data_IF_464153010094
#
_entry.id   IF_464153010094
#
_cell.length_a   1.000
_cell.length_b   1.000
_cell.length_c   1.000
_cell.angle_alpha   90.00
_cell.angle_beta   90.00
_cell.angle_gamma   90.00
#
_symmetry.space_group_name_H-M   'P 1'
#
loop_
_entity.id
_entity.type
_entity.pdbx_description
1 polymer ?
#
# COMPACT_ATOMS: atom_id res chain seq x y z
N UNK A 1 -11.52 2.11 9.09
CA UNK A 1 -11.40 3.18 8.22
C UNK A 1 -11.31 1.82 6.57
N UNK A 2 -11.90 2.18 5.72
CA UNK A 2 -11.82 1.65 4.08
C UNK A 2 -11.21 2.67 3.32
N UNK A 3 -10.31 1.90 2.02
CA UNK A 3 -10.36 2.81 1.17
C UNK A 3 -11.54 2.95 0.14
N UNK A 4 -11.53 4.23 -0.51
CA UNK A 4 -12.18 4.59 -1.80
C UNK A 4 -12.88 3.95 -1.93
N UNK A 5 -14.45 3.25 -2.52
CA UNK A 5 -15.01 2.57 -3.10
C UNK A 5 -14.84 0.77 -2.85
N UNK A 6 -13.69 1.04 -1.84
CA UNK A 6 -14.09 -0.25 -1.08
C UNK A 6 -14.91 -0.48 0.37
N UNK A 7 -15.37 -1.51 0.64
CA UNK A 7 -16.35 -2.26 1.67
C UNK A 7 -15.41 -2.59 2.61
N UNK A 8 -14.54 -3.62 2.36
CA UNK A 8 -13.45 -4.17 2.94
C UNK A 8 -12.51 -3.04 3.55
N UNK A 9 -12.05 -3.33 5.04
CA UNK A 9 -11.32 -2.45 6.29
C UNK A 9 -9.71 -2.49 5.43
N UNK A 10 -8.93 -1.30 5.51
CA UNK A 10 -7.61 -1.23 5.08
C UNK A 10 -6.84 -2.20 5.37
N UNK A 11 -7.15 -2.75 6.78
CA UNK A 11 -6.07 -3.83 7.28
C UNK A 11 -5.99 -5.01 6.41
N UNK A 12 -7.78 -5.37 6.25
CA UNK A 12 -7.89 -6.82 5.39
C UNK A 12 -7.24 -6.47 4.49
N UNK A 13 -7.38 -5.36 3.22
CA UNK A 13 -6.56 -5.22 2.22
C UNK A 13 -5.25 -5.62 2.70
N UNK A 14 -5.21 -4.67 2.86
CA UNK A 14 -3.06 -4.57 3.28
C UNK A 14 -2.87 -6.04 3.62
N UNK A 15 -3.39 -7.01 4.39
CA UNK A 15 -2.97 -8.42 4.66
C UNK A 15 -3.09 -8.70 3.59
N UNK A 16 -3.97 -8.54 2.68
CA UNK A 16 -4.30 -9.72 1.00
C UNK A 16 -2.54 -9.05 0.29
N UNK A 17 -2.23 -7.67 0.50
CA UNK A 17 -1.57 -6.89 0.12
C UNK A 17 0.35 -7.50 0.43
N UNK A 18 0.38 -7.16 1.62
CA UNK A 18 1.61 -8.40 2.57
C UNK A 18 2.25 -9.87 1.48
N UNK A 19 0.33 -10.13 1.66
CA UNK A 19 0.55 -11.64 1.06
C UNK A 19 1.00 -12.48 0.02
N UNK A 20 0.46 -11.48 -0.85
CA UNK A 20 0.38 -10.89 -2.60
C UNK A 20 1.83 -10.80 -2.99
N UNK A 21 2.42 -9.95 -1.84
CA UNK A 21 3.91 -9.79 -1.99
C UNK A 21 5.01 -11.05 -1.54
N UNK A 22 4.74 -11.89 -0.74
CA UNK A 22 5.48 -12.91 -0.28
C UNK A 22 4.87 -14.23 -1.60
N UNK A 23 4.26 -13.78 -2.61
CA UNK A 23 3.97 -14.83 -3.21
C UNK A 23 2.80 -15.79 -3.28
N UNK A 24 2.18 -15.47 -2.09
CA UNK A 24 0.54 -16.06 -1.96
C UNK A 24 -0.23 -15.99 -2.93
N UNK A 25 -0.92 -16.68 -4.12
CA UNK A 25 -1.85 -17.23 -4.40
C UNK A 25 -3.66 -16.51 -4.16
N UNK A 26 -4.20 -15.48 -4.81
CA UNK A 26 -5.21 -14.84 -4.81
C UNK A 26 -6.64 -16.02 -3.66
N UNK A 27 -6.23 -17.22 -4.07
CA UNK A 27 -7.52 -17.92 -3.93
C UNK A 27 -7.20 -17.99 -2.28
N UNK A 28 -6.06 -18.67 -2.11
CA UNK A 28 -5.32 -18.74 -0.59
C UNK A 28 -5.88 -17.61 0.29
N UNK A 29 -5.11 -16.59 0.32
CA UNK A 29 -5.76 -15.23 0.44
C UNK A 29 -6.77 -15.10 1.01
N UNK A 30 -7.71 -15.18 -0.22
CA UNK A 30 -9.17 -15.25 0.02
C UNK A 30 -9.78 -16.18 1.30
N UNK A 31 -9.44 -17.28 0.86
CA UNK A 31 -10.13 -18.34 2.25
C UNK A 31 -9.54 -17.84 3.46
N UNK A 32 -8.03 -17.63 3.62
CA UNK A 32 -7.32 -16.91 4.53
C UNK A 32 -8.54 -15.99 5.01
N UNK A 33 -8.50 -15.08 4.72
CA UNK A 33 -9.57 -13.24 4.95
C UNK A 33 -10.78 -13.36 5.18
N UNK A 34 -11.62 -14.53 4.37
CA UNK A 34 -13.08 -14.83 4.55
C UNK A 34 -13.88 -13.98 3.20
N UNK A 35 -12.91 -13.58 2.15
CA UNK A 35 -13.58 -12.67 1.43
C UNK A 35 -13.69 -13.35 -0.04
N UNK A 36 -14.21 -12.84 -0.96
CA UNK A 36 -14.63 -13.50 -2.02
C UNK A 36 -13.02 -13.63 -2.64
N UNK A 37 -12.87 -14.75 -3.46
CA UNK A 37 -11.57 -14.53 -4.61
C UNK A 37 -11.57 -13.42 -5.82
N UNK A 38 -12.45 -13.41 -6.44
CA UNK A 38 -12.55 -12.70 -7.41
C UNK A 38 -11.98 -10.75 -6.73
N UNK A 39 -12.84 -10.79 -5.61
CA UNK A 39 -12.24 -9.74 -4.74
C UNK A 39 -11.25 -9.58 -4.40
N UNK A 40 -10.62 -10.07 -3.66
CA UNK A 40 -9.34 -10.27 -3.59
C UNK A 40 -8.10 -10.09 -5.15
N UNK A 41 -8.60 -10.92 -5.84
CA UNK A 41 -8.27 -10.77 -7.61
C UNK A 41 -8.26 -9.41 -8.02
N UNK A 42 -9.00 -8.90 -7.06
CA UNK A 42 -9.54 -7.41 -8.17
C UNK A 42 -8.37 -6.75 -7.19
N UNK A 43 -8.72 -6.40 -6.00
CA UNK A 43 -7.59 -5.45 -5.32
C UNK A 43 -6.28 -5.94 -5.67
N UNK A 44 -5.83 -7.22 -5.53
CA UNK A 44 -4.07 -7.49 -6.14
C UNK A 44 -3.92 -6.83 -8.11
N UNK A 45 -4.61 -7.21 -8.67
CA UNK A 45 -4.62 -6.91 -9.83
C UNK A 45 -4.48 -5.07 -10.28
N UNK A 46 -5.10 -4.28 -9.79
CA UNK A 46 -5.32 -2.79 -9.78
C UNK A 46 -3.97 -2.27 -8.60
N UNK A 47 -3.61 -3.22 -7.60
CA UNK A 47 -2.24 -2.63 -6.99
C UNK A 47 -1.25 -3.14 -8.15
N UNK A 48 -1.03 -4.07 -8.62
CA UNK A 48 0.13 -4.44 -9.73
C UNK A 48 0.57 -3.37 -10.93
N UNK A 49 -1.02 -2.83 -11.34
CA UNK A 49 -1.21 -2.30 -12.22
C UNK A 49 -0.70 -1.02 -11.57
N UNK A 50 -0.81 -0.54 -10.49
CA UNK A 50 -0.26 0.95 -9.89
C UNK A 50 0.91 0.95 -9.36
N UNK A 51 1.75 -0.51 -9.10
CA UNK A 51 2.54 -0.60 -8.26
C UNK A 51 3.80 0.32 -8.27
N UNK A 52 4.81 0.91 -9.62
CA UNK A 52 5.56 1.29 -10.07
C UNK A 52 5.22 2.86 -9.49
N UNK A 53 4.18 3.34 -9.57
CA UNK A 53 3.34 4.22 -9.57
C UNK A 53 3.12 4.84 -7.69
N UNK A 54 3.07 3.93 -7.57
CA UNK A 54 2.54 4.00 -5.95
C UNK A 54 4.16 4.08 -5.06
N UNK A 55 5.20 3.20 -5.47
CA UNK A 55 6.29 3.11 -4.79
C UNK A 55 6.88 4.39 -5.06
N UNK A 56 6.83 5.05 -6.37
CA UNK A 56 7.38 6.52 -6.23
C UNK A 56 7.28 7.38 -5.32
N UNK A 57 5.18 7.55 -5.29
CA UNK A 57 4.67 8.29 -4.31
C UNK A 57 4.89 7.94 -2.57
N UNK A 58 4.91 6.67 -2.29
CA UNK A 58 5.18 6.29 -0.59
C UNK A 58 6.83 6.60 -0.49
N UNK A 59 7.37 6.65 -1.50
CA UNK A 59 9.24 6.78 -1.78
C UNK A 59 9.12 8.24 -0.81
N UNK A 60 8.49 9.15 -2.08
CA UNK A 60 8.57 10.96 -1.78
C UNK A 60 7.79 11.19 -0.27
N UNK A 61 6.49 10.16 -0.02
CA UNK A 61 6.02 10.18 1.45
C UNK A 61 6.83 10.17 2.52
N UNK A 62 8.05 8.92 2.23
CA UNK A 62 9.24 8.80 3.51
C UNK A 62 10.06 9.29 3.83
N UNK A 63 10.62 10.16 2.57
CA UNK A 63 11.76 11.33 1.98
C UNK A 63 10.79 12.17 3.00
N UNK A 64 9.77 12.69 2.74
CA UNK A 64 9.68 14.04 3.84
C UNK A 64 8.85 13.91 4.79
N UNK A 65 8.87 12.54 5.32
CA UNK A 65 8.92 11.95 6.96
C UNK A 65 10.18 12.29 7.33
N UNK A 66 11.16 11.94 6.66
CA UNK A 66 12.36 11.20 7.63
C UNK A 66 13.66 11.67 5.92
N UNK A 67 13.86 12.89 6.65
CA UNK A 67 14.76 13.45 5.60
C UNK A 67 16.09 12.94 5.44
N UNK A 68 16.44 12.42 6.69
CA UNK A 68 18.21 11.35 6.49
C UNK A 68 17.70 10.25 5.92
N UNK A 69 16.30 9.89 5.30
CA UNK A 69 16.58 8.51 4.38
C UNK A 69 17.45 7.92 4.19
N UNK A 70 17.78 6.75 3.74
CA UNK A 70 19.14 5.93 2.97
C UNK A 70 18.30 5.38 1.94
N UNK A 71 19.29 4.78 1.10
CA UNK A 71 18.90 4.26 0.27
C UNK A 71 17.63 3.28 0.25
N UNK A 72 16.91 2.70 -0.48
CA UNK A 72 16.08 2.17 -0.04
C UNK A 72 15.90 0.75 -1.29
N UNK A 73 16.19 -0.29 -0.99
CA UNK A 73 16.43 -1.67 -1.85
C UNK A 73 15.51 -1.79 -2.70
N UNK A 74 15.59 -2.03 -4.01
CA UNK A 74 14.31 -3.00 -5.02
C UNK A 74 14.25 -4.23 -4.54
N UNK A 75 13.07 -4.68 -4.49
CA UNK A 75 12.63 -6.11 -4.22
C UNK A 75 12.65 -7.20 -5.40
N UNK A 76 12.92 -6.55 -6.34
CA UNK A 76 13.22 -7.08 -7.56
C UNK A 76 12.22 -7.43 -8.16
N UNK A 77 10.97 -6.49 -7.91
CA UNK A 77 9.21 -6.54 -8.51
C UNK A 77 9.23 -5.44 -8.33
N UNK A 78 8.11 -4.95 -9.13
CA UNK A 78 6.85 -3.81 -8.61
C UNK A 78 6.31 -3.69 -7.69
N UNK A 79 5.73 -4.89 -7.27
CA UNK A 79 4.91 -4.75 -6.32
C UNK A 79 5.36 -5.10 -5.13
N UNK A 80 6.85 -5.61 -4.96
CA UNK A 80 7.57 -5.97 -3.72
C UNK A 80 7.99 -4.33 -3.81
N UNK A 81 8.65 -3.67 -4.66
CA UNK A 81 8.91 -2.37 -4.33
C UNK A 81 8.07 -1.73 -3.68
N UNK A 82 7.16 -1.66 -4.76
CA UNK A 82 5.95 -0.88 -3.96
C UNK A 82 5.39 -1.19 -2.48
N UNK A 83 5.04 -2.45 -1.65
CA UNK A 83 4.99 -2.86 -0.42
C UNK A 83 6.56 -2.28 0.02
N UNK A 84 7.65 -2.23 -0.18
CA UNK A 84 8.53 -1.52 0.89
C UNK A 84 8.65 -0.30 0.81
N UNK A 85 8.20 0.62 -0.09
CA UNK A 85 7.98 1.96 -0.34
C UNK A 85 6.86 2.37 1.00
N UNK A 86 5.61 1.31 0.93
CA UNK A 86 4.66 1.91 2.01
C UNK A 86 5.09 1.66 3.28
N UNK A 87 5.94 0.12 3.14
CA UNK A 87 6.43 -0.16 4.62
C UNK A 87 7.64 0.57 5.17
N UNK A 88 8.02 1.30 4.43
CA UNK A 88 9.23 2.68 5.02
C UNK A 88 8.43 3.51 5.45
N UNK A 89 7.51 4.07 4.41
CA UNK A 89 6.90 5.44 4.61
C UNK A 89 5.92 5.23 5.92
N UNK A 90 4.99 4.23 6.30
CA UNK A 90 4.52 3.96 7.49
C UNK A 90 5.61 3.81 8.64
N UNK A 91 7.22 3.42 8.86
CA UNK A 91 7.66 3.44 9.71
C UNK A 91 8.21 4.63 9.91
N UNK A 92 8.68 5.50 8.84
CA UNK A 92 8.92 7.23 8.96
C UNK A 92 7.66 7.48 9.86
N UNK A 93 6.44 7.08 9.37
CA UNK A 93 5.16 7.55 10.15
C UNK A 93 5.33 7.24 12.01
N UNK A 94 5.36 6.24 12.14
CA UNK A 94 5.25 5.95 13.60
C UNK A 94 6.40 6.60 14.07
N UNK A 95 8.02 6.95 13.13
CA UNK A 95 8.93 7.66 14.03
C UNK A 95 8.41 9.13 14.68
N UNK A 96 8.12 9.51 13.34
CA UNK A 96 7.56 10.90 13.57
C UNK A 96 6.29 11.22 14.66
N UNK A 97 5.10 11.06 14.21
CA UNK A 97 4.01 11.11 14.98
C UNK A 97 3.62 9.83 15.75
N UNK A 98 4.24 8.80 16.54
CA UNK A 98 4.71 7.88 17.43
C UNK A 98 3.33 6.38 17.20
N UNK A 99 3.30 5.20 17.47
CA UNK A 99 2.84 3.96 17.10
C UNK A 99 1.18 4.48 16.95
N UNK A 100 0.93 3.44 15.89
CA UNK A 100 -0.74 3.92 15.45
C UNK A 100 -0.45 2.54 14.04
N UNK A 101 -1.98 2.64 13.56
CA UNK A 101 -2.52 1.87 13.04
C UNK A 101 -1.68 2.31 11.15
N UNK A 102 -0.81 1.08 10.77
CA UNK A 102 0.11 1.68 9.60
C UNK A 102 -0.63 1.57 8.19
N UNK A 103 -1.99 1.03 8.02
CA UNK A 103 -2.94 0.61 6.80
C UNK A 103 -3.50 1.94 6.98
N UNK A 104 -4.07 2.56 8.06
CA UNK A 104 -4.78 3.97 8.29
C UNK A 104 -4.13 4.95 7.59
N UNK A 105 -2.83 5.24 8.34
CA UNK A 105 -2.11 6.20 7.79
C UNK A 105 -1.63 5.35 6.10
N UNK A 106 -1.57 4.59 5.74
CA UNK A 106 -1.48 4.34 4.35
C UNK A 106 -2.65 5.01 3.41
N UNK A 107 -3.88 4.52 4.15
CA UNK A 107 -5.11 5.05 3.70
C UNK A 107 -5.00 6.25 3.27
N UNK A 108 -4.85 7.44 4.33
CA UNK A 108 -4.76 8.94 4.75
C UNK A 108 -3.79 9.16 3.84
N UNK A 109 -2.34 8.91 3.67
CA UNK A 109 -1.27 9.19 2.59
C UNK A 109 -2.18 9.27 1.00
N UNK A 110 -2.31 7.75 0.53
CA UNK A 110 -2.96 7.84 -0.68
C UNK A 110 -4.23 8.29 -0.72
N UNK A 111 -5.08 9.00 -0.44
CA UNK A 111 -6.10 10.00 -0.19
C UNK A 111 -7.19 8.68 -0.44
N UNK A 112 -7.03 7.13 -0.07
CA UNK A 112 -7.73 6.42 0.18
C UNK A 112 -7.89 5.51 -1.51
N UNK A 113 -6.75 6.62 -1.86
CA UNK A 113 -6.95 5.81 -3.53
C UNK A 113 -5.96 4.25 -3.89
N UNK A 114 -4.69 3.88 -3.14
CA UNK A 114 -4.38 2.94 -2.89
C UNK A 114 -4.60 1.72 -4.03
N UNK A 115 -5.87 1.44 -4.47
CA UNK A 115 -6.87 0.27 -5.13
C UNK A 115 -7.97 1.30 -5.77
N UNK A 116 -7.70 2.73 -5.99
CA UNK A 116 -8.61 3.28 -6.83
C UNK A 116 -8.20 3.40 -8.36
N UNK A 117 -9.36 3.55 -9.73
CA UNK A 117 -8.95 3.93 -11.02
C UNK A 117 -8.31 4.99 -11.57
N UNK A 118 -7.92 5.77 -10.40
CA UNK A 118 -7.61 7.55 -10.99
C UNK A 118 -6.04 7.48 -10.51
N UNK A 119 -5.12 7.58 -11.26
CA UNK A 119 -3.40 7.78 -11.32
C UNK A 119 -3.45 9.06 -10.41
N UNK A 120 -4.30 10.00 -10.34
CA UNK A 120 -3.97 11.06 -9.64
C UNK A 120 -4.77 10.87 -7.96
N UNK A 121 -3.87 10.50 -7.29
CA UNK A 121 -4.05 10.72 -5.88
C UNK A 121 -3.35 11.84 -4.66
N UNK A 122 -2.57 12.36 -5.38
CA UNK A 122 -1.18 13.35 -4.65
C UNK A 122 -1.43 14.87 -5.18
N UNK A 123 -1.73 15.41 -4.68
CA UNK A 123 -1.66 16.76 -5.24
C UNK A 123 -0.68 17.15 -5.31
N UNK A 124 0.11 17.86 -6.63
CA UNK A 124 1.25 18.59 -6.15
C UNK A 124 1.38 19.43 -5.37
N UNK A 125 2.29 19.58 -4.71
CA UNK A 125 2.70 20.26 -4.19
C UNK A 125 2.89 21.47 -4.44
N UNK A 126 2.43 22.43 -4.48
CA UNK A 126 2.66 24.04 -4.67
C UNK A 126 3.68 24.21 -4.00
#
# INVERSE_FOLDING_TARGET
>A
MCLLRRRDGVEVIGSALLAFGMGEGHRRIAVRLGVPASTVRGWLRRFGGKSVFLAAQFVAVARRLDPSLGHISSRGSPVGDALEAVGVAAGAAVRRFGPGRRWWFVSGASGGLLLGNTNCPFRAAV
#
